data_IF_210945586843
#
_entry.id   IF_210945586843
#
_cell.length_a   1.000
_cell.length_b   1.000
_cell.length_c   1.000
_cell.angle_alpha   90.00
_cell.angle_beta   90.00
_cell.angle_gamma   90.00
#
_symmetry.space_group_name_H-M   'P 1'
#
loop_
_entity.id
_entity.type
_entity.pdbx_description
1 polymer ?
#
# COMPACT_ATOMS: atom_id res chain seq x y z
N UNK A 1 43.65 -38.96 -9.94
CA UNK A 1 42.41 -37.51 -9.81
C UNK A 1 41.27 -38.12 -9.89
N UNK A 2 40.22 -38.79 -9.73
CA UNK A 2 38.85 -38.19 -9.95
C UNK A 2 38.35 -36.79 -9.86
N UNK A 3 36.99 -36.49 -10.03
CA UNK A 3 36.44 -35.05 -10.08
C UNK A 3 35.87 -35.51 -8.64
N UNK A 4 35.23 -34.71 -8.09
CA UNK A 4 34.55 -34.59 -6.63
C UNK A 4 33.08 -34.69 -7.21
N UNK A 5 32.35 -35.67 -6.61
CA UNK A 5 30.66 -35.74 -6.28
C UNK A 5 29.59 -34.93 -6.78
N UNK A 6 28.55 -35.04 -7.01
CA UNK A 6 27.45 -33.49 -6.73
C UNK A 6 27.02 -33.53 -5.52
N UNK A 7 26.71 -32.15 -5.15
CA UNK A 7 25.86 -31.92 -3.73
C UNK A 7 24.60 -32.51 -4.15
N UNK A 8 24.10 -33.53 -2.99
CA UNK A 8 22.97 -34.38 -2.66
C UNK A 8 22.28 -33.01 -1.83
N UNK A 9 21.36 -32.39 -1.91
CA UNK A 9 20.39 -31.47 -1.38
C UNK A 9 19.24 -32.21 -0.32
N UNK A 10 19.53 -32.94 0.37
CA UNK A 10 18.48 -33.44 1.32
C UNK A 10 18.30 -32.79 2.83
N UNK A 11 17.33 -32.13 2.05
CA UNK A 11 16.54 -31.32 3.46
C UNK A 11 14.95 -30.71 2.69
N UNK A 12 14.40 -32.42 2.84
CA UNK A 12 13.00 -32.19 2.33
C UNK A 12 11.93 -31.85 4.11
N UNK A 13 10.92 -31.09 3.85
CA UNK A 13 10.00 -30.88 4.04
C UNK A 13 9.93 -29.89 5.48
N UNK A 14 9.74 -28.69 5.76
CA UNK A 14 8.60 -28.04 6.02
C UNK A 14 8.53 -26.75 5.54
N UNK A 15 7.80 -26.32 4.63
CA UNK A 15 7.73 -24.87 3.64
C UNK A 15 6.58 -23.99 4.50
N UNK A 16 7.01 -23.71 5.92
CA UNK A 16 6.14 -22.42 6.60
C UNK A 16 6.15 -21.60 5.29
N UNK A 17 4.52 -20.89 4.90
CA UNK A 17 4.60 -20.66 4.10
C UNK A 17 4.86 -18.65 4.38
N UNK A 18 5.84 -18.66 4.04
CA UNK A 18 6.80 -17.30 3.88
C UNK A 18 6.29 -16.40 2.52
N UNK A 19 6.30 -15.19 2.90
CA UNK A 19 6.41 -14.18 2.09
C UNK A 19 6.38 -14.47 0.17
N UNK A 20 5.68 -14.17 -0.60
CA UNK A 20 6.07 -14.82 -1.94
C UNK A 20 7.21 -13.13 -2.59
N UNK A 21 6.96 -12.50 -2.10
CA UNK A 21 7.31 -11.55 -2.17
C UNK A 21 6.67 -10.42 -3.94
N UNK A 22 5.86 -10.97 -3.96
CA UNK A 22 5.30 -11.15 -5.61
C UNK A 22 3.54 -10.02 -5.53
N UNK A 23 4.15 -8.99 -5.08
CA UNK A 23 3.19 -7.75 -4.63
C UNK A 23 2.85 -7.06 -5.87
N UNK A 24 3.67 -6.48 -6.70
CA UNK A 24 3.42 -5.96 -7.80
C UNK A 24 3.02 -6.27 -8.60
N UNK A 25 3.49 -8.03 -8.87
CA UNK A 25 3.12 -8.60 -9.67
C UNK A 25 0.96 -8.66 -9.70
N UNK A 26 0.63 -8.93 -8.28
CA UNK A 26 -0.80 -8.85 -8.27
C UNK A 26 -1.47 -7.51 -8.65
N UNK A 27 -0.75 -6.71 -8.54
CA UNK A 27 -0.98 -5.09 -8.55
C UNK A 27 -1.10 -4.81 -10.35
N UNK A 28 0.15 -4.90 -11.05
CA UNK A 28 0.09 -4.99 -12.18
C UNK A 28 -0.68 -6.02 -12.93
N UNK A 29 -0.96 -7.05 -12.56
CA UNK A 29 -2.09 -8.35 -13.27
C UNK A 29 -3.75 -7.16 -13.38
N UNK A 30 -4.29 -6.64 -12.11
CA UNK A 30 -4.98 -6.15 -12.20
C UNK A 30 -5.15 -4.33 -12.49
N UNK A 31 -4.01 -3.80 -12.58
CA UNK A 31 -3.65 -2.30 -13.62
C UNK A 31 -3.56 -2.58 -15.06
N UNK A 32 -3.26 -4.06 -15.56
CA UNK A 32 -3.43 -4.25 -17.13
C UNK A 32 -4.80 -4.79 -17.63
N UNK A 33 -5.40 -5.38 -16.67
CA UNK A 33 -6.88 -5.65 -16.88
C UNK A 33 -7.77 -4.27 -16.59
N UNK A 34 -7.51 -3.44 -16.18
CA UNK A 34 -7.87 -2.40 -16.56
C UNK A 34 -7.71 -1.40 -18.08
N UNK A 35 -6.54 -1.92 -18.70
CA UNK A 35 -6.54 -1.38 -19.92
C UNK A 35 -5.02 -0.67 -19.83
N UNK A 36 -4.29 -0.63 -18.96
CA UNK A 36 -2.77 0.16 -18.63
C UNK A 36 -1.84 -0.24 -18.84
N UNK A 37 -1.01 -0.02 -19.16
CA UNK A 37 0.70 -0.59 -18.98
C UNK A 37 0.80 -0.20 -17.92
N UNK A 38 2.04 -1.15 -17.03
CA UNK A 38 2.84 -0.37 -16.04
C UNK A 38 4.16 -1.35 -15.68
N UNK A 39 4.77 -0.29 -15.20
CA UNK A 39 6.55 -0.98 -14.48
C UNK A 39 6.38 -1.23 -13.30
N UNK A 40 7.07 -1.98 -12.68
CA UNK A 40 7.96 -1.94 -11.37
C UNK A 40 9.45 -1.72 -10.78
N UNK A 41 9.70 -0.53 -9.67
CA UNK A 41 10.72 -0.34 -9.22
C UNK A 41 10.77 -0.37 -8.08
N UNK A 42 12.20 -0.55 -7.37
CA UNK A 42 12.40 -0.70 -6.06
C UNK A 42 12.29 0.61 -5.70
N UNK A 43 11.82 0.93 -4.32
CA UNK A 43 11.82 2.26 -3.58
C UNK A 43 13.04 2.84 -3.98
N UNK A 44 14.08 1.89 -3.54
CA UNK A 44 15.35 2.13 -3.59
C UNK A 44 16.11 2.92 -4.65
N UNK A 45 15.53 2.41 -5.94
CA UNK A 45 15.79 2.81 -7.70
C UNK A 45 15.15 4.32 -7.80
N UNK A 46 14.12 4.48 -7.49
CA UNK A 46 13.64 5.94 -7.14
C UNK A 46 14.26 6.83 -5.91
N UNK A 47 14.88 6.43 -4.59
CA UNK A 47 15.24 7.52 -4.05
C UNK A 47 16.64 7.49 -4.53
N UNK A 48 17.76 6.84 -5.49
CA UNK A 48 18.79 7.13 -6.10
C UNK A 48 18.31 7.84 -7.31
N UNK A 49 17.25 8.23 -7.71
CA UNK A 49 16.80 9.12 -9.41
C UNK A 49 17.45 8.06 -10.75
N UNK A 50 17.65 6.60 -10.48
CA UNK A 50 17.28 5.50 -11.37
C UNK A 50 15.90 5.86 -12.43
N UNK A 51 14.85 6.05 -11.41
CA UNK A 51 13.17 5.82 -12.37
C UNK A 51 12.85 7.24 -11.66
N UNK A 52 12.81 8.24 -12.27
CA UNK A 52 11.98 9.56 -12.61
C UNK A 52 10.20 9.04 -12.60
N UNK A 53 9.76 9.51 -11.73
CA UNK A 53 7.95 9.16 -11.09
C UNK A 53 7.64 9.91 -12.01
N UNK A 54 8.18 11.37 -12.78
CA UNK A 54 7.19 12.48 -14.00
C UNK A 54 7.28 11.47 -14.76
N UNK A 55 7.83 10.54 -15.44
CA UNK A 55 7.55 9.38 -16.38
C UNK A 55 6.12 8.93 -16.43
N UNK A 56 5.47 9.12 -15.12
CA UNK A 56 4.34 7.98 -15.04
C UNK A 56 3.02 8.73 -14.70
N UNK A 57 1.83 8.49 -15.58
CA UNK A 57 0.60 9.01 -14.83
C UNK A 57 0.37 8.69 -13.63
N UNK A 58 0.47 7.58 -12.70
CA UNK A 58 0.13 7.29 -11.22
C UNK A 58 1.63 6.39 -10.61
N UNK A 59 1.84 7.04 -10.08
CA UNK A 59 2.41 6.12 -8.52
C UNK A 59 1.80 5.26 -8.21
N UNK A 60 1.97 3.69 -8.35
CA UNK A 60 1.18 2.95 -6.81
C UNK A 60 2.76 2.46 -6.27
N UNK A 61 2.03 2.79 -5.06
CA UNK A 61 3.27 2.73 -3.48
C UNK A 61 2.78 1.82 -2.80
N UNK A 62 3.32 0.16 -3.02
CA UNK A 62 2.76 -1.14 -2.48
C UNK A 62 3.64 -1.12 -1.00
N UNK A 63 2.92 -0.97 -0.30
CA UNK A 63 3.80 -1.23 1.25
C UNK A 63 3.58 -2.07 1.72
N UNK A 64 2.48 -3.04 1.37
CA UNK A 64 2.05 -4.57 1.93
C UNK A 64 1.80 -4.56 3.40
N UNK A 65 3.15 -5.55 3.88
CA UNK A 65 3.34 -5.76 5.55
C UNK A 65 4.14 -5.09 6.23
N UNK A 66 5.04 -3.84 5.42
CA UNK A 66 6.31 -3.43 6.14
C UNK A 66 6.08 -2.30 7.24
N UNK A 67 6.64 -3.07 8.61
CA UNK A 67 6.35 -2.50 9.41
C UNK A 67 7.80 -2.30 9.73
N UNK A 68 8.74 -1.29 10.62
CA UNK A 68 9.66 -1.39 10.93
C UNK A 68 9.98 -2.86 12.07
N UNK A 69 10.48 -3.90 11.76
CA UNK A 69 11.04 -4.71 12.55
C UNK A 69 12.39 -4.82 12.87
N UNK A 70 12.32 -5.19 13.79
CA UNK A 70 14.49 -5.24 14.73
C UNK A 70 14.59 -6.41 13.80
N UNK A 71 15.33 -6.34 12.78
CA UNK A 71 16.31 -7.70 12.54
C UNK A 71 17.43 -7.10 13.73
N UNK A 72 17.79 -8.26 14.30
CA UNK A 72 18.61 -9.18 14.87
C UNK A 72 19.37 -8.24 16.06
N UNK A 73 19.73 -9.01 16.99
CA UNK A 73 20.63 -8.13 18.14
C UNK A 73 21.38 -6.89 17.55
N UNK A 74 20.71 -5.68 17.40
CA UNK A 74 21.40 -4.05 17.15
C UNK A 74 22.31 -4.30 16.18
N UNK A 75 22.22 -2.58 15.60
CA UNK A 75 23.20 -2.26 14.04
C UNK A 75 22.75 -2.23 13.22
N UNK A 76 21.39 -2.23 12.66
CA UNK A 76 20.94 -1.87 11.23
C UNK A 76 19.99 -0.74 11.45
N UNK A 77 19.86 0.08 10.58
CA UNK A 77 18.31 1.64 10.72
C UNK A 77 17.69 0.53 10.21
N UNK A 78 16.43 1.13 10.33
CA UNK A 78 15.26 0.79 10.22
C UNK A 78 15.13 0.58 8.74
N UNK A 79 15.06 -0.66 7.92
CA UNK A 79 15.66 -1.08 5.90
C UNK A 79 13.90 -0.76 6.29
N UNK A 80 12.51 -0.33 6.79
CA UNK A 80 11.02 -1.25 6.39
C UNK A 80 10.44 0.15 7.26
N UNK A 81 10.87 1.67 7.10
CA UNK A 81 9.94 2.35 6.92
C UNK A 81 8.79 2.46 5.60
N UNK A 82 7.62 2.80 5.99
CA UNK A 82 6.84 3.02 5.28
C UNK A 82 7.22 4.08 3.77
N UNK A 83 7.61 5.46 5.10
CA UNK A 83 7.64 6.42 4.24
C UNK A 83 9.07 6.44 4.40
N UNK A 84 10.40 6.29 4.00
CA UNK A 84 11.65 7.22 4.21
C UNK A 84 11.71 8.37 3.83
N UNK A 85 12.39 10.03 4.59
CA UNK A 85 12.63 10.92 4.20
C UNK A 85 12.45 11.03 2.87
N UNK A 86 13.91 10.43 1.97
CA UNK A 86 14.11 10.22 0.83
C UNK A 86 12.98 9.85 -0.63
N UNK A 87 11.68 9.34 -0.01
CA UNK A 87 10.63 8.74 -0.71
C UNK A 87 9.98 10.00 -0.38
N UNK A 88 9.73 10.76 0.98
CA UNK A 88 8.72 11.62 1.01
C UNK A 88 9.04 12.73 0.42
N UNK A 89 10.47 13.03 0.00
CA UNK A 89 11.26 14.06 -1.15
C UNK A 89 10.59 13.94 -2.33
N UNK A 90 10.63 12.60 -2.85
CA UNK A 90 10.44 12.00 -4.17
C UNK A 90 9.14 12.27 -4.40
N UNK A 91 7.94 11.89 -3.60
CA UNK A 91 7.10 12.10 -3.76
C UNK A 91 6.32 13.41 -3.87
N UNK A 92 7.00 14.39 -2.84
CA UNK A 92 6.39 15.93 -2.51
C UNK A 92 6.32 16.48 -4.22
N UNK A 93 7.67 15.98 -4.61
CA UNK A 93 7.84 17.04 -5.87
C UNK A 93 6.91 16.42 -7.11
N UNK A 94 6.55 15.02 -7.13
CA UNK A 94 6.11 14.27 -7.72
C UNK A 94 4.59 14.62 -7.56
N UNK A 95 3.96 14.82 -6.73
CA UNK A 95 2.24 15.48 -6.28
C UNK A 95 2.55 16.88 -7.15
N UNK A 96 3.50 17.88 -6.44
CA UNK A 96 3.39 19.22 -6.73
C UNK A 96 3.38 19.55 -8.65
N UNK A 97 3.71 18.19 -9.07
CA UNK A 97 3.68 18.35 -10.92
C UNK A 97 2.49 17.88 -11.33
N UNK A 98 1.17 17.47 -10.63
CA UNK A 98 0.09 16.67 -10.15
C UNK A 98 -0.10 15.89 -10.83
N UNK A 99 1.15 15.13 -10.38
CA UNK A 99 1.41 13.52 -9.99
C UNK A 99 0.27 12.76 -9.20
N UNK A 100 -0.28 11.38 -9.64
CA UNK A 100 -1.14 10.95 -9.08
C UNK A 100 -0.88 9.51 -8.16
N UNK A 101 -1.20 9.63 -6.57
CA UNK A 101 -0.60 8.21 -5.95
C UNK A 101 -1.71 7.57 -5.40
N UNK A 102 -1.30 6.42 -5.53
CA UNK A 102 -2.05 5.21 -4.85
C UNK A 102 -1.25 4.04 -3.94
N UNK A 103 -1.68 4.64 -2.62
CA UNK A 103 -1.20 3.81 -1.76
C UNK A 103 -2.15 2.28 -0.93
N UNK A 104 -1.38 1.45 -1.01
CA UNK A 104 -1.67 0.38 -0.02
C UNK A 104 -1.24 -0.11 1.34
N UNK A 105 -1.44 -0.17 2.49
CA UNK A 105 -0.54 -1.28 3.21
C UNK A 105 -1.20 -1.06 4.91
N UNK A 106 -1.23 -1.49 5.58
CA UNK A 106 -1.10 -2.06 6.90
C UNK A 106 -0.54 -0.92 7.78
N UNK A 107 0.40 -0.48 7.65
CA UNK A 107 0.87 0.72 8.57
C UNK A 107 1.20 1.97 7.39
N UNK A 108 0.36 2.17 7.01
CA UNK A 108 0.57 4.06 6.08
C UNK A 108 0.17 4.86 6.82
N UNK A 109 -0.05 4.88 7.90
CA UNK A 109 -0.53 6.10 9.24
C UNK A 109 0.44 5.69 10.36
N UNK A 110 0.43 4.63 10.69
CA UNK A 110 0.89 4.22 12.14
C UNK A 110 2.33 4.66 11.95
N UNK A 111 3.54 3.91 11.00
CA UNK A 111 4.29 4.46 10.84
C UNK A 111 5.29 5.89 11.16
N UNK A 112 3.88 7.02 9.96
CA UNK A 112 4.42 8.10 10.27
C UNK A 112 4.10 8.79 11.60
N UNK A 113 3.06 8.21 12.80
CA UNK A 113 2.59 8.89 13.71
C UNK A 113 3.30 8.54 14.95
N UNK A 114 3.14 7.35 14.94
CA UNK A 114 3.38 6.24 16.01
C UNK A 114 4.88 5.00 16.17
N UNK A 115 5.53 4.82 14.82
CA UNK A 115 6.16 4.33 14.01
C UNK A 115 7.85 5.07 15.11
N UNK A 116 8.87 4.13 15.14
CA UNK A 116 10.13 4.88 15.62
C UNK A 116 10.43 5.83 14.87
N UNK A 117 10.42 6.02 13.59
CA UNK A 117 10.62 7.35 13.27
C UNK A 117 9.46 8.59 12.98
N UNK A 118 8.41 8.44 13.74
CA UNK A 118 7.64 9.11 13.44
C UNK A 118 8.42 10.82 14.08
N UNK A 119 7.84 11.81 12.79
CA UNK A 119 8.30 12.51 12.53
C UNK A 119 6.95 14.40 12.43
N UNK A 120 7.52 15.49 12.83
CA UNK A 120 6.43 16.66 12.32
C UNK A 120 6.53 16.45 11.10
N UNK A 121 7.65 16.09 10.28
CA UNK A 121 7.93 16.82 8.91
C UNK A 121 6.89 15.21 8.15
N UNK A 122 6.87 13.85 8.56
CA UNK A 122 6.67 12.77 8.41
C UNK A 122 5.06 12.73 8.70
N UNK A 123 4.37 13.52 9.63
CA UNK A 123 2.77 13.55 9.44
C UNK A 123 2.50 14.80 8.60
N UNK A 124 3.08 15.82 8.53
CA UNK A 124 3.18 16.98 7.41
C UNK A 124 3.12 16.17 6.27
N UNK A 125 4.03 15.55 5.87
CA UNK A 125 3.95 14.58 4.55
C UNK A 125 2.30 13.88 4.02
N UNK A 126 1.89 13.53 5.20
CA UNK A 126 1.05 12.92 5.13
C UNK A 126 -0.41 13.79 4.94
N UNK A 127 -0.25 14.66 5.39
CA UNK A 127 -1.64 15.71 5.52
C UNK A 127 -1.42 16.62 4.52
N UNK A 128 0.01 16.83 3.78
CA UNK A 128 0.04 17.76 2.79
C UNK A 128 -0.29 17.10 1.65
N UNK A 129 0.87 16.17 1.83
CA UNK A 129 0.81 15.23 -0.21
C UNK A 129 -0.42 14.07 -0.12
N UNK A 130 -0.54 13.47 0.96
CA UNK A 130 -1.49 12.14 0.91
C UNK A 130 -2.89 12.14 1.13
N UNK A 131 -3.08 13.50 1.60
CA UNK A 131 -4.11 14.47 2.53
C UNK A 131 -5.06 13.33 3.33
N UNK A 132 -4.15 12.44 4.05
CA UNK A 132 -4.90 11.91 5.05
C UNK A 132 -4.50 12.43 6.84
N UNK A 133 -4.66 11.77 7.53
CA UNK A 133 -4.43 12.05 8.91
C UNK A 133 -4.68 10.53 9.74
N UNK A 134 -3.84 10.35 10.88
CA UNK A 134 -3.99 8.84 11.42
C UNK A 134 -5.21 9.29 12.65
N UNK A 135 -6.14 7.89 12.57
CA UNK A 135 -7.57 7.61 13.09
C UNK A 135 -7.26 6.49 14.26
N UNK A 136 -6.21 5.73 13.89
CA UNK A 136 -6.09 4.63 15.33
C UNK A 136 -5.45 3.59 14.13
N UNK A 137 -4.74 2.19 15.06
CA UNK A 137 -4.24 1.52 14.79
C UNK A 137 -5.05 0.03 14.80
N UNK A 138 -4.96 -0.73 13.91
CA UNK A 138 -6.17 -1.77 14.69
C UNK A 138 -7.52 -1.42 14.07
N UNK A 139 -7.71 -1.15 13.06
CA UNK A 139 -8.64 -0.46 12.91
C UNK A 139 -10.39 -1.86 12.74
N UNK A 140 -9.50 -2.88 12.43
CA UNK A 140 -10.16 -3.93 12.27
C UNK A 140 -9.82 -5.41 12.36
N UNK A 141 -10.84 -6.33 12.48
CA UNK A 141 -10.64 -7.76 12.82
C UNK A 141 -11.44 -8.73 11.99
N UNK A 142 -12.61 -8.35 10.89
CA UNK A 142 -13.10 -9.03 10.64
C UNK A 142 -12.96 -9.08 8.74
N UNK A 143 -11.96 -8.36 8.50
CA UNK A 143 -11.36 -8.40 7.16
C UNK A 143 -12.27 -8.08 5.98
N UNK A 144 -13.37 -7.03 6.36
CA UNK A 144 -14.39 -6.08 5.37
C UNK A 144 -14.36 -5.13 5.23
N UNK A 145 -14.34 -4.22 4.11
CA UNK A 145 -14.72 -3.16 3.94
C UNK A 145 -16.08 -2.76 3.00
N UNK A 146 -16.00 -1.82 3.05
CA UNK A 146 -17.43 -1.27 2.14
C UNK A 146 -17.21 0.24 1.83
N UNK A 147 -17.31 0.65 0.28
CA UNK A 147 -17.76 1.62 -0.51
C UNK A 147 -18.94 2.61 -0.03
N UNK A 148 -18.20 3.62 0.47
CA UNK A 148 -19.43 4.96 1.16
C UNK A 148 -19.45 6.20 0.29
N UNK A 149 -18.58 6.25 -0.31
CA UNK A 149 -19.08 7.78 -1.21
C UNK A 149 -18.87 7.42 -2.47
N UNK A 150 -19.74 7.93 -3.12
CA UNK A 150 -20.02 7.86 -4.60
C UNK A 150 -19.68 9.02 -5.44
N UNK A 151 -18.60 9.96 -4.90
CA UNK A 151 -18.06 11.25 -5.47
C UNK A 151 -16.59 10.75 -5.79
N UNK A 152 -16.11 9.62 -5.49
CA UNK A 152 -14.83 8.90 -6.58
C UNK A 152 -15.58 8.54 -7.40
N UNK A 153 -16.62 7.92 -7.48
CA UNK A 153 -17.29 6.81 -8.65
C UNK A 153 -16.92 5.43 -8.77
N UNK A 154 -16.70 5.15 -7.30
CA UNK A 154 -16.40 3.48 -7.48
C UNK A 154 -17.41 2.44 -7.72
N UNK A 155 -17.44 1.77 -7.83
CA UNK A 155 -17.90 0.28 -8.30
C UNK A 155 -18.78 0.49 -6.52
N UNK A 156 -20.26 0.12 -6.40
CA UNK A 156 -20.77 -0.03 -5.37
C UNK A 156 -20.42 -1.74 -4.62
N UNK A 157 -20.47 -2.40 -3.61
CA UNK A 157 -19.96 -3.08 -3.26
C UNK A 157 -19.50 -3.00 -1.91
N UNK A 158 -18.84 -4.25 -1.21
CA UNK A 158 -17.92 -4.92 0.29
C UNK A 158 -16.74 -5.65 -0.84
N UNK A 159 -15.63 -5.14 -0.33
CA UNK A 159 -14.23 -6.23 -0.07
C UNK A 159 -14.38 -6.51 0.74
N UNK A 160 -13.69 -7.91 0.55
CA UNK A 160 -13.04 -8.69 1.70
C UNK A 160 -11.54 -9.01 1.90
N UNK A 161 -10.86 -8.54 2.64
CA UNK A 161 -9.41 -9.25 2.85
C UNK A 161 -9.15 -10.56 3.96
N UNK A 162 -8.17 -11.04 3.47
CA UNK A 162 -7.77 -12.35 4.71
C UNK A 162 -7.20 -11.45 5.90
N UNK A 163 -7.66 -12.38 6.83
CA UNK A 163 -7.88 -11.70 8.46
C UNK A 163 -6.86 -12.69 8.91
N UNK A 164 -6.99 -14.06 8.29
CA UNK A 164 -6.57 -15.45 9.05
C UNK A 164 -5.54 -16.37 8.23
N UNK A 165 -4.50 -16.45 8.79
CA UNK A 165 -3.35 -17.25 8.12
C UNK A 165 -3.86 -18.29 7.56
N UNK A 166 -4.04 -18.53 5.95
CA UNK A 166 -3.85 -19.91 5.26
C UNK A 166 -2.66 -20.33 4.18
N UNK A 167 -2.66 -21.23 3.99
CA UNK A 167 -1.19 -21.84 3.31
C UNK A 167 -0.75 -21.06 1.80
N UNK A 168 -1.59 -20.09 1.44
CA UNK A 168 -1.48 -19.54 0.46
C UNK A 168 -1.96 -17.55 0.29
N UNK A 169 -2.14 -17.37 1.81
CA UNK A 169 -2.40 -16.08 1.92
C UNK A 169 -2.38 -15.51 3.41
N UNK A 170 -2.31 -14.68 3.82
CA UNK A 170 -1.71 -13.72 5.13
C UNK A 170 -2.91 -13.05 5.55
N UNK A 171 -3.04 -13.00 7.02
CA UNK A 171 -3.29 -12.61 7.74
C UNK A 171 -3.43 -11.05 7.97
N UNK A 172 -3.63 -10.33 7.61
CA UNK A 172 -3.89 -8.64 7.97
C UNK A 172 -4.23 -8.53 9.64
N UNK A 173 -3.43 -8.07 10.61
CA UNK A 173 -3.36 -8.12 11.80
C UNK A 173 -3.85 -7.04 12.45
N UNK A 174 -3.67 -6.11 11.65
CA UNK A 174 -3.33 -4.54 12.22
C UNK A 174 -4.07 -3.32 11.52
N UNK A 175 -4.54 -3.39 11.10
CA UNK A 175 -4.89 -2.40 9.54
C UNK A 175 -5.27 -0.47 10.25
N UNK A 176 -5.35 -0.25 8.97
CA UNK A 176 -4.66 1.50 9.83
C UNK A 176 -6.16 2.00 9.70
N UNK A 177 -6.68 3.09 10.77
CA UNK A 177 -7.71 3.58 10.29
C UNK A 177 -7.20 5.00 10.22
N UNK A 178 -8.07 5.70 9.10
CA UNK A 178 -7.58 7.35 8.43
C UNK A 178 -8.25 7.58 8.94
N UNK A 179 -8.17 9.54 8.62
CA UNK A 179 -9.53 10.36 8.63
C UNK A 179 -8.71 11.03 6.99
N UNK A 180 -10.03 11.92 6.47
CA UNK A 180 -9.15 12.68 5.82
C UNK A 180 -8.49 14.24 6.60
N UNK A 181 -7.55 14.50 5.90
CA UNK A 181 -6.62 15.57 6.55
C UNK A 181 -7.19 16.93 6.56
N UNK A 182 -8.24 17.24 5.65
CA UNK A 182 -8.95 18.51 5.36
C UNK A 182 -9.96 18.66 4.28
N UNK A 183 -10.74 19.33 3.69
CA UNK A 183 -12.06 19.41 3.14
C UNK A 183 -11.75 18.94 1.49
N UNK A 184 -10.22 19.01 1.21
CA UNK A 184 -10.09 18.16 -0.25
C UNK A 184 -10.13 16.78 0.07
N UNK A 185 -10.27 16.02 0.95
CA UNK A 185 -10.19 14.66 0.82
C UNK A 185 -11.44 14.03 1.63
N UNK A 186 -12.10 13.01 1.48
CA UNK A 186 -13.03 11.94 1.99
C UNK A 186 -12.83 11.12 1.95
N UNK A 187 -13.59 10.40 2.94
CA UNK A 187 -13.36 8.69 3.24
C UNK A 187 -14.15 8.29 1.55
N UNK A 188 -13.84 6.75 1.49
CA UNK A 188 -14.18 6.16 0.17
C UNK A 188 -14.27 5.12 0.64
N UNK A 189 -13.65 4.00 1.84
CA UNK A 189 -13.95 2.79 2.17
C UNK A 189 -14.23 2.93 3.49
N UNK A 190 -15.14 2.40 4.11
CA UNK A 190 -14.91 2.31 5.79
C UNK A 190 -14.87 0.51 5.91
N UNK A 191 -14.57 0.14 7.24
CA UNK A 191 -14.22 -1.18 7.40
C UNK A 191 -15.84 -1.69 7.81
N UNK A 192 -16.45 -2.62 7.58
CA UNK A 192 -17.48 -2.91 7.91
C UNK A 192 -17.82 -2.93 9.54
N UNK A 193 -16.74 -3.90 10.38
CA UNK A 193 -17.57 -4.14 11.47
C UNK A 193 -17.73 -2.82 12.25
N UNK A 194 -17.23 -1.33 12.24
CA UNK A 194 -17.24 -0.30 12.88
C UNK A 194 -17.12 1.16 12.40
N UNK A 195 -17.48 0.76 10.94
CA UNK A 195 -17.25 2.48 10.46
C UNK A 195 -16.34 3.02 10.04
N UNK A 196 -15.08 2.82 11.05
CA UNK A 196 -13.79 3.76 10.97
C UNK A 196 -13.52 3.49 9.52
N UNK A 197 -12.68 4.40 9.15
CA UNK A 197 -12.07 4.79 7.63
C UNK A 197 -11.31 4.27 7.24
N UNK A 198 -11.61 3.11 6.16
CA UNK A 198 -10.65 2.11 5.92
C UNK A 198 -9.28 3.10 4.46
N UNK A 199 -10.41 3.95 3.86
CA UNK A 199 -9.11 4.50 2.68
C UNK A 199 -10.14 6.23 2.25
N UNK A 200 -8.72 7.03 2.10
CA UNK A 200 -9.35 8.59 1.75
C UNK A 200 -9.29 8.72 0.26
N UNK A 201 -9.74 9.51 -0.31
CA UNK A 201 -9.10 10.11 -1.29
C UNK A 201 -9.45 11.70 -1.87
N UNK A 202 -8.54 11.89 -2.47
CA UNK A 202 -8.75 13.20 -2.83
C UNK A 202 -8.56 13.58 -4.46
N UNK A 203 -9.43 14.43 -4.84
CA UNK A 203 -9.29 14.75 -6.00
C UNK A 203 -8.31 15.57 -6.47
N UNK A 204 -8.53 17.22 -5.82
CA UNK A 204 -7.01 17.46 -5.86
C UNK A 204 -5.73 17.53 -5.56
N UNK A 205 -5.80 16.73 -4.30
CA UNK A 205 -4.25 16.05 -4.31
C UNK A 205 -3.88 15.11 -4.66
N UNK A 206 -4.97 14.46 -6.23
CA UNK A 206 -4.40 12.95 -6.86
C UNK A 206 -4.02 11.59 -6.21
N UNK A 207 -4.57 11.77 -4.59
CA UNK A 207 -4.49 10.76 -4.28
C UNK A 207 -5.69 9.92 -3.39
N UNK A 208 -5.51 8.55 -3.51
CA UNK A 208 -6.02 7.29 -3.38
C UNK A 208 -5.36 6.90 -2.40
N UNK A 209 -5.52 6.46 -0.62
CA UNK A 209 -4.74 5.90 0.39
C UNK A 209 -5.89 4.85 0.78
N UNK A 210 -5.21 3.75 1.17
CA UNK A 210 -6.08 2.50 1.73
C UNK A 210 -5.36 1.83 2.94
N UNK A 211 -5.70 1.73 4.38
CA UNK A 211 -5.37 1.20 5.46
C UNK A 211 -5.17 -0.32 5.31
N UNK A 212 -5.14 -0.97 4.22
CA UNK A 212 -5.08 -2.37 4.35
C UNK A 212 -4.16 -2.82 2.64
N UNK A 213 -3.25 -3.69 2.94
CA UNK A 213 -3.06 -4.36 1.90
C UNK A 213 -3.55 -4.89 0.46
N UNK A 214 -3.79 -4.29 -1.03
CA UNK A 214 -4.43 -4.54 -1.78
C UNK A 214 -4.45 -5.80 -2.71
N UNK A 215 -3.11 -6.48 -2.21
CA UNK A 215 -2.97 -7.87 -2.15
C UNK A 215 -3.81 -8.77 -1.84
N UNK A 216 -3.85 -8.21 -0.56
CA UNK A 216 -4.47 -9.10 0.64
C UNK A 216 -6.13 -9.47 0.01
N UNK A 217 -6.56 -8.31 -0.56
CA UNK A 217 -8.11 -8.43 -1.25
C UNK A 217 -8.54 -10.23 -2.03
N UNK A 218 -8.90 -11.10 -1.32
CA UNK A 218 -9.49 -12.55 -1.73
C UNK A 218 -9.46 -13.01 -3.06
N UNK A 219 -9.91 -12.24 -3.71
CA UNK A 219 -10.21 -12.74 -5.27
C UNK A 219 -9.49 -11.78 -6.49
N UNK A 220 -9.39 -11.84 -7.35
CA UNK A 220 -8.86 -11.45 -8.41
C UNK A 220 -10.09 -10.36 -8.81
N UNK A 221 -11.18 -10.66 -8.78
CA UNK A 221 -12.76 -9.68 -9.51
C UNK A 221 -12.68 -8.49 -8.57
N UNK A 222 -12.40 -8.41 -7.02
CA UNK A 222 -12.21 -7.58 -6.22
C UNK A 222 -11.16 -6.78 -6.72
N UNK A 223 -9.50 -7.26 -6.77
CA UNK A 223 -8.59 -6.58 -6.59
C UNK A 223 -8.80 -6.01 -8.75
N UNK A 224 -8.75 -6.28 -9.45
CA UNK A 224 -9.59 -5.97 -10.31
C UNK A 224 -10.50 -4.42 -10.71
N UNK A 225 -11.54 -4.88 -9.82
CA UNK A 225 -12.40 -3.83 -9.45
C UNK A 225 -11.91 -2.96 -8.75
N UNK A 226 -11.30 -2.91 -7.69
CA UNK A 226 -10.90 -1.89 -7.34
C UNK A 226 -9.52 -1.12 -7.83
N UNK A 227 -8.99 -1.28 -8.36
CA UNK A 227 -7.74 -0.87 -9.08
C UNK A 227 -8.34 -0.40 -10.26
N UNK A 228 -8.99 -0.58 -11.05
CA UNK A 228 -10.00 0.04 -12.19
C UNK A 228 -10.59 0.97 -11.89
N UNK A 229 -11.27 0.98 -10.52
CA UNK A 229 -11.95 2.54 -9.93
C UNK A 229 -11.12 3.23 -9.29
N UNK A 230 -10.08 2.78 -8.90
CA UNK A 230 -8.64 3.67 -8.20
C UNK A 230 -8.42 4.56 -9.51
N UNK A 231 -8.12 3.69 -11.16
CA UNK A 231 -7.24 4.55 -11.96
C UNK A 231 -8.35 5.53 -12.78
N UNK A 232 -9.75 5.23 -12.68
CA UNK A 232 -10.61 5.95 -13.10
C UNK A 232 -10.88 7.31 -12.54
N UNK A 233 -10.86 7.21 -10.93
CA UNK A 233 -11.00 8.41 -10.40
C UNK A 233 -9.63 9.25 -10.39
N UNK A 234 -8.48 8.76 -11.09
CA UNK A 234 -7.33 10.07 -11.29
C UNK A 234 -7.56 10.36 -13.07
N UNK A 235 -8.34 9.58 -14.15
CA UNK A 235 -8.18 9.90 -15.13
C UNK A 235 -9.39 11.12 -15.31
N UNK A 236 -10.89 10.77 -14.25
CA UNK A 236 -11.69 11.74 -14.68
C UNK A 236 -11.00 13.63 -13.89
N UNK A 237 -10.37 13.25 -13.04
CA UNK A 237 -9.73 14.40 -12.39
C UNK A 237 -8.69 14.74 -13.23
N UNK A 238 -7.99 14.94 -14.41
CA UNK A 238 -7.31 15.75 -15.18
C UNK A 238 -7.81 16.68 -15.96
#
# INVERSE_FOLDING_TARGET
>A
PPPPPPCRSDFETDVIGGNTFDYPYLHGCSIAAAGYSFCSASVRAVERGEVDCGEYGVVDLVLGKQRTTRMGRGVLPSEFAAFPPALQGVLRRYAARGGAIFVSGCFVATDLWTGEGASAEGQAFAREVLRYTYAGSQAATEGRVRVVDARAGLSRGDYRYLDRPGRDHYAVEAPDALAPADRSAFPVLHYAENGRVAGVASAEGRTFVVGFPFEALTDRVQRDRLMRDVLRFFENER
#
